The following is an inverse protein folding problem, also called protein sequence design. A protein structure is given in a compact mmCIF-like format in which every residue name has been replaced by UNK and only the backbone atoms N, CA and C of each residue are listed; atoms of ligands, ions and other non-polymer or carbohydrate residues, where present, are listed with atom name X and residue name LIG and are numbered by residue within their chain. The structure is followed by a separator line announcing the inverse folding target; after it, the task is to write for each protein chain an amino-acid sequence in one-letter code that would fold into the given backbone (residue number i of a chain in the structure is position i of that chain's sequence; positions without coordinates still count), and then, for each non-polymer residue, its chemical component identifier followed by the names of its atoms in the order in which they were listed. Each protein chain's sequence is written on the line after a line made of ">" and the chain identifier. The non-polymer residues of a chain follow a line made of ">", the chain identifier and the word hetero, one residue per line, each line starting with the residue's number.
data_IF_105708844872
#
_entry.id   IF_105708844872
#
_cell.length_a   1.000
_cell.length_b   1.000
_cell.length_c   1.000
_cell.angle_alpha   90.00
_cell.angle_beta   90.00
_cell.angle_gamma   90.00
#
_symmetry.space_group_name_H-M   'P 1'
#
loop_
_entity.id
_entity.type
_entity.pdbx_description
1 polymer ?
#
# COMPACT_ATOMS: atom_id res chain seq x y z
N UNK A 1 0.69 11.24 -9.89
CA UNK A 1 -0.49 12.46 -9.53
C UNK A 1 -0.92 13.26 -10.77
N UNK A 2 -0.32 13.68 -11.42
CA UNK A 2 -0.80 14.45 -12.65
C UNK A 2 -2.21 13.94 -13.48
N UNK A 3 -2.05 12.73 -13.45
CA UNK A 3 -2.89 11.67 -14.37
C UNK A 3 -4.21 11.45 -13.51
N UNK A 4 -3.89 10.90 -12.18
CA UNK A 4 -4.96 10.72 -11.61
C UNK A 4 -5.51 12.17 -11.03
N UNK A 5 -5.32 13.27 -10.82
CA UNK A 5 -6.45 14.79 -10.81
C UNK A 5 -6.75 15.13 -12.07
N UNK A 6 -6.09 15.08 -13.18
CA UNK A 6 -7.01 14.55 -14.35
C UNK A 6 -8.33 13.57 -14.74
N UNK A 7 -7.94 12.40 -13.88
CA UNK A 7 -8.90 11.74 -14.35
C UNK A 7 -10.19 11.53 -13.70
N UNK A 8 -9.61 11.85 -12.14
CA UNK A 8 -11.00 11.81 -11.29
C UNK A 8 -11.47 13.64 -10.73
N UNK A 9 -10.60 14.52 -11.12
CA UNK A 9 -11.18 15.99 -11.19
C UNK A 9 -11.76 16.41 -12.61
N UNK A 10 -12.71 15.86 -13.19
CA UNK A 10 -13.09 16.48 -14.41
C UNK A 10 -13.47 18.42 -14.43
N UNK A 11 -12.74 18.83 -15.49
CA UNK A 11 -13.48 20.17 -15.42
C UNK A 11 -14.27 21.05 -15.99
N UNK A 12 -15.02 19.96 -16.89
CA UNK A 12 -16.77 19.70 -17.94
C UNK A 12 -17.38 18.43 -17.27
N UNK A 13 -18.65 18.83 -17.43
CA UNK A 13 -19.56 17.79 -17.17
C UNK A 13 -19.31 16.61 -18.42
N UNK A 14 -20.21 15.52 -17.83
CA UNK A 14 -19.75 14.03 -18.63
C UNK A 14 -20.23 14.24 -19.69
N UNK A 15 -19.98 13.95 -21.02
CA UNK A 15 -20.46 14.21 -22.22
C UNK A 15 -21.82 13.49 -22.48
N UNK A 16 -22.68 13.71 -23.09
CA UNK A 16 -24.33 13.15 -23.13
C UNK A 16 -23.94 11.79 -23.66
N UNK A 17 -24.67 10.53 -22.72
CA UNK A 17 -24.66 9.40 -23.52
C UNK A 17 -25.37 9.02 -24.62
N UNK A 18 -24.47 8.49 -25.49
CA UNK A 18 -25.13 7.89 -26.34
C UNK A 18 -26.20 6.96 -26.58
N UNK A 19 -27.41 6.80 -27.07
CA UNK A 19 -28.26 5.91 -26.80
C UNK A 19 -27.37 4.73 -27.38
N UNK A 20 -27.87 3.53 -26.83
CA UNK A 20 -27.73 1.98 -26.88
C UNK A 20 -28.64 1.89 -28.41
N UNK A 21 -28.02 1.80 -29.62
CA UNK A 21 -28.46 1.28 -30.98
C UNK A 21 -28.72 -0.06 -30.64
N UNK A 22 -30.19 -0.97 -30.48
CA UNK A 22 -30.35 -1.88 -30.95
C UNK A 22 -29.58 -2.48 -32.30
N UNK A 23 -28.98 -4.16 -32.22
CA UNK A 23 -28.41 -4.45 -33.16
C UNK A 23 -29.52 -4.77 -34.97
N UNK A 24 -29.61 -4.50 -35.80
CA UNK A 24 -30.10 -4.88 -36.80
C UNK A 24 -30.54 -6.57 -36.95
N UNK A 25 -31.99 -6.77 -37.26
CA UNK A 25 -32.29 -7.85 -36.74
C UNK A 25 -31.88 -8.78 -38.53
N UNK A 26 -31.35 -10.43 -38.32
CA UNK A 26 -31.34 -10.70 -39.28
C UNK A 26 -31.65 -10.81 -40.60
N UNK A 27 -33.66 -10.72 -40.38
CA UNK A 27 -34.57 -10.99 -41.32
C UNK A 27 -35.18 -9.26 -41.55
N UNK A 28 -34.63 -8.53 -41.20
CA UNK A 28 -35.19 -6.96 -41.57
C UNK A 28 -36.12 -6.70 -39.97
N UNK A 29 -36.00 -5.44 -40.43
CA UNK A 29 -37.22 -4.82 -39.26
C UNK A 29 -38.95 -5.48 -39.71
N UNK A 30 -39.16 -5.81 -38.13
CA UNK A 30 -40.85 -6.37 -38.48
C UNK A 30 -41.53 -5.51 -38.88
N UNK A 31 -41.29 -3.97 -38.52
CA UNK A 31 -42.35 -3.13 -38.81
C UNK A 31 -41.99 -1.82 -39.25
N UNK A 32 -42.44 -0.87 -39.85
CA UNK A 32 -42.15 0.40 -40.57
C UNK A 32 -41.66 1.20 -38.98
N UNK A 33 -42.39 1.11 -37.79
CA UNK A 33 -42.16 2.11 -36.68
C UNK A 33 -40.44 1.23 -36.16
N UNK A 34 -40.38 0.05 -36.17
CA UNK A 34 -39.08 0.09 -35.50
C UNK A 34 -37.84 0.36 -36.70
N UNK A 35 -38.44 0.53 -37.71
CA UNK A 35 -37.22 0.88 -38.64
C UNK A 35 -36.78 2.11 -38.31
N UNK A 36 -38.12 3.38 -38.61
CA UNK A 36 -38.12 4.57 -37.97
C UNK A 36 -37.68 4.72 -36.83
N UNK A 37 -37.71 3.90 -35.62
CA UNK A 37 -37.07 4.44 -34.59
C UNK A 37 -35.59 4.31 -34.58
N UNK A 38 -35.34 2.74 -35.17
CA UNK A 38 -34.10 2.82 -35.08
C UNK A 38 -32.95 3.49 -35.91
N UNK A 39 -33.49 4.27 -37.01
CA UNK A 39 -32.97 5.34 -37.87
C UNK A 39 -32.81 6.40 -37.01
N UNK A 40 -34.06 7.37 -36.25
CA UNK A 40 -34.20 8.13 -35.11
C UNK A 40 -32.96 8.26 -33.93
N UNK A 41 -32.61 6.63 -33.38
CA UNK A 41 -31.57 6.42 -32.57
C UNK A 41 -30.01 6.39 -33.44
N UNK A 42 -29.76 6.60 -34.44
CA UNK A 42 -28.77 6.27 -35.00
C UNK A 42 -28.36 7.66 -34.99
N UNK A 43 -29.45 8.54 -35.83
CA UNK A 43 -29.28 9.69 -36.10
C UNK A 43 -29.18 10.92 -34.64
N UNK A 44 -29.55 10.46 -33.85
CA UNK A 44 -29.64 10.60 -32.04
C UNK A 44 -28.13 10.28 -31.77
N UNK A 45 -27.55 9.15 -31.99
CA UNK A 45 -26.52 8.78 -31.29
C UNK A 45 -25.18 9.33 -32.14
N UNK A 46 -25.42 9.39 -33.72
CA UNK A 46 -24.27 10.27 -34.65
C UNK A 46 -24.21 11.96 -34.17
N UNK A 47 -26.04 12.27 -33.71
CA UNK A 47 -25.19 13.98 -33.78
C UNK A 47 -24.81 14.17 -32.17
N UNK A 48 -25.03 12.82 -31.19
CA UNK A 48 -24.49 13.00 -29.99
C UNK A 48 -22.94 12.95 -30.14
N UNK A 49 -22.00 12.23 -30.81
CA UNK A 49 -21.15 11.91 -31.18
C UNK A 49 -20.14 12.62 -31.69
N UNK A 50 -21.29 13.61 -32.42
CA UNK A 50 -20.44 14.94 -33.62
C UNK A 50 -20.43 16.17 -32.74
N UNK A 51 -21.22 16.15 -31.72
CA UNK A 51 -20.89 17.58 -30.82
C UNK A 51 -19.79 17.42 -30.25
N UNK A 52 -19.52 19.17 -29.87
CA UNK A 52 -18.05 19.52 -29.29
C UNK A 52 -18.21 19.23 -28.26
N UNK A 53 -16.97 18.53 -27.84
CA UNK A 53 -16.73 18.47 -25.61
C UNK A 53 -17.48 19.45 -25.14
N UNK A 54 -17.91 19.14 -23.87
CA UNK A 54 -18.20 19.96 -23.18
C UNK A 54 -17.17 20.90 -23.01
N UNK A 55 -17.84 22.44 -22.42
CA UNK A 55 -16.56 23.48 -22.29
C UNK A 55 -16.30 23.47 -20.91
N UNK A 56 -15.05 23.96 -20.67
CA UNK A 56 -14.61 23.61 -18.98
C UNK A 56 -15.52 24.33 -18.41
N UNK A 57 -15.89 24.49 -17.24
CA UNK A 57 -15.96 25.19 -16.10
C UNK A 57 -14.81 25.74 -15.39
N UNK A 58 -14.67 27.64 -15.87
CA UNK A 58 -13.65 28.20 -15.51
C UNK A 58 -13.42 27.79 -13.84
N UNK A 59 -14.36 27.79 -12.83
CA UNK A 59 -13.82 27.49 -11.71
C UNK A 59 -12.97 26.08 -11.39
N UNK A 60 -13.86 25.03 -11.89
CA UNK A 60 -13.42 23.94 -12.38
C UNK A 60 -11.44 23.86 -12.57
N UNK A 61 -11.66 24.02 -13.84
CA UNK A 61 -9.90 24.57 -14.25
C UNK A 61 -9.00 25.15 -12.96
N UNK A 62 -9.64 26.30 -12.42
CA UNK A 62 -9.07 27.11 -11.43
C UNK A 62 -8.41 26.06 -10.23
N UNK A 63 -9.35 25.08 -9.57
CA UNK A 63 -9.48 24.99 -8.19
C UNK A 63 -7.95 23.37 -8.66
N UNK A 64 -8.59 22.92 -10.03
CA UNK A 64 -7.66 21.96 -10.91
C UNK A 64 -6.10 22.39 -10.84
N UNK A 65 -5.87 23.39 -11.24
CA UNK A 65 -4.58 24.10 -11.24
C UNK A 65 -4.19 24.52 -9.57
N UNK A 66 -5.00 25.16 -9.20
CA UNK A 66 -4.39 25.32 -7.59
C UNK A 66 -4.13 24.10 -6.81
N UNK A 67 -4.92 22.74 -7.06
CA UNK A 67 -4.52 21.39 -6.66
C UNK A 67 -2.72 21.29 -7.56
N UNK A 68 -3.29 21.20 -8.61
CA UNK A 68 -1.87 20.73 -9.04
C UNK A 68 -0.45 21.58 -9.02
N UNK A 69 -0.76 23.06 -8.46
CA UNK A 69 0.33 24.06 -8.12
C UNK A 69 0.76 23.29 -6.66
N UNK A 70 0.11 23.15 -5.90
CA UNK A 70 0.22 22.49 -4.51
C UNK A 70 0.90 21.14 -4.16
N UNK A 71 0.47 20.19 -5.05
CA UNK A 71 1.15 18.77 -5.57
C UNK A 71 2.57 19.13 -6.01
N UNK A 72 2.78 20.07 -6.67
CA UNK A 72 4.33 20.36 -7.41
C UNK A 72 5.16 21.19 -6.44
N UNK A 73 4.53 21.48 -5.27
CA UNK A 73 4.70 22.37 -4.48
C UNK A 73 5.46 21.48 -3.46
N UNK A 74 5.17 20.23 -3.26
CA UNK A 74 5.03 19.18 -2.09
C UNK A 74 6.46 18.47 -2.90
N UNK A 75 7.44 18.39 -1.50
CA UNK A 75 8.82 17.84 -1.58
C UNK A 75 8.35 16.38 -1.52
N UNK A 76 7.63 15.80 -2.27
CA UNK A 76 7.53 13.72 -2.29
C UNK A 76 9.04 13.51 -2.34
N UNK A 77 8.82 12.44 -1.41
CA UNK A 77 10.03 11.25 -1.42
C UNK A 77 9.66 11.19 -3.47
N UNK A 78 11.38 10.25 -3.66
CA UNK A 78 11.36 9.43 -5.05
C UNK A 78 10.35 8.16 -4.61
N UNK A 79 9.78 7.24 -5.71
CA UNK A 79 9.18 5.68 -5.84
C UNK A 79 10.35 5.15 -4.66
N UNK A 80 9.74 4.15 -3.74
CA UNK A 80 10.29 3.98 -3.05
C UNK A 80 11.32 2.39 -3.64
N UNK A 81 10.25 2.10 -4.78
CA UNK A 81 10.85 0.90 -5.71
C UNK A 81 12.31 0.79 -6.79
N UNK A 82 11.78 2.34 -7.00
CA UNK A 82 13.04 2.85 -7.96
C UNK A 82 14.21 3.32 -7.17
N UNK A 83 13.68 4.31 -5.82
CA UNK A 83 14.79 4.43 -4.67
C UNK A 83 15.71 2.96 -4.65
N UNK A 84 14.98 2.07 -4.06
CA UNK A 84 15.31 0.29 -3.77
C UNK A 84 16.60 0.08 -4.90
N UNK A 85 15.91 0.11 -6.05
CA UNK A 85 16.83 -0.68 -7.32
C UNK A 85 17.64 0.45 -7.18
N UNK A 86 17.84 1.79 -7.70
CA UNK A 86 19.26 2.66 -7.61
C UNK A 86 20.09 2.04 -6.51
N UNK A 87 20.14 2.26 -5.63
CA UNK A 87 20.75 1.82 -4.37
C UNK A 87 21.56 0.58 -4.20
N UNK A 88 20.54 -0.37 -5.11
CA UNK A 88 21.26 -1.64 -4.75
C UNK A 88 21.93 -2.01 -6.03
N UNK A 89 21.66 -1.12 -7.21
CA UNK A 89 21.76 -1.42 -8.91
C UNK A 89 20.83 -2.61 -9.16
N UNK A 90 20.69 -2.34 -10.41
CA UNK A 90 19.54 -3.17 -11.49
C UNK A 90 19.95 -4.32 -11.23
N UNK A 91 21.26 -4.81 -11.80
CA UNK A 91 22.26 -6.28 -11.74
C UNK A 91 21.95 -6.85 -10.52
N UNK A 92 21.75 -6.45 -9.67
CA UNK A 92 21.85 -6.74 -8.33
C UNK A 92 20.28 -7.34 -7.55
N UNK A 93 19.30 -6.58 -8.17
CA UNK A 93 17.77 -6.54 -7.97
C UNK A 93 16.61 -7.73 -8.86
N UNK A 94 16.18 -8.91 -8.62
CA UNK A 94 15.37 -9.40 -9.25
C UNK A 94 13.74 -8.44 -9.03
N UNK A 95 13.51 -7.91 -9.78
CA UNK A 95 11.98 -7.36 -9.87
C UNK A 95 11.01 -8.73 -10.22
N UNK A 96 10.19 -8.73 -9.64
CA UNK A 96 8.86 -9.59 -10.18
C UNK A 96 7.76 -8.59 -9.48
N UNK A 97 7.39 -8.01 -10.45
CA UNK A 97 6.47 -7.08 -10.06
C UNK A 97 5.19 -6.87 -11.09
N UNK A 98 4.32 -6.19 -11.33
CA UNK A 98 3.64 -5.99 -12.73
C UNK A 98 3.56 -4.76 -12.90
N UNK A 99 4.76 -3.97 -12.98
CA UNK A 99 5.10 -2.38 -13.13
C UNK A 99 5.70 -2.95 -14.65
N UNK A 100 5.50 -2.28 -15.93
CA UNK A 100 6.29 -2.04 -17.54
C UNK A 100 7.34 -1.50 -17.53
N UNK A 101 7.80 -0.83 -16.20
CA UNK A 101 9.23 0.14 -16.15
C UNK A 101 9.73 0.41 -15.05
N UNK A 102 10.37 1.05 -14.80
CA UNK A 102 11.22 2.13 -13.96
C UNK A 102 11.64 3.03 -14.04
N UNK A 103 12.15 4.13 -13.38
CA UNK A 103 12.79 5.62 -13.38
C UNK A 103 14.28 5.11 -12.74
N UNK A 104 15.10 5.32 -13.54
CA UNK A 104 16.70 5.13 -12.83
C UNK A 104 17.51 6.65 -12.88
N UNK A 105 17.63 6.50 -11.66
CA UNK A 105 19.18 7.71 -11.91
C UNK A 105 20.16 7.96 -12.51
N UNK A 106 20.54 8.58 -13.37
CA UNK A 106 21.78 8.38 -13.54
C UNK A 106 22.98 9.34 -12.94
N UNK A 107 23.82 9.03 -13.56
CA UNK A 107 25.42 9.73 -12.30
C UNK A 107 25.40 11.31 -12.63
N UNK A 108 24.68 11.91 -13.55
CA UNK A 108 24.61 13.37 -13.97
C UNK A 108 23.02 13.86 -13.10
N UNK A 109 22.73 13.01 -12.09
CA UNK A 109 21.30 13.77 -11.76
C UNK A 109 20.14 13.09 -12.13
N UNK A 110 20.46 12.60 -14.04
CA UNK A 110 19.17 13.25 -14.82
C UNK A 110 18.47 11.50 -14.38
N UNK A 111 17.18 11.72 -14.86
CA UNK A 111 16.36 10.65 -14.89
C UNK A 111 15.72 9.82 -15.94
N UNK A 112 16.26 8.34 -16.44
CA UNK A 112 15.82 7.97 -17.48
C UNK A 112 14.91 6.89 -17.08
N UNK A 113 13.95 6.94 -17.72
CA UNK A 113 13.01 5.71 -18.10
C UNK A 113 13.13 4.76 -18.73
N UNK A 114 13.46 3.30 -17.84
CA UNK A 114 13.88 2.17 -18.85
C UNK A 114 12.36 0.88 -18.64
N UNK A 115 12.16 0.28 -20.10
CA UNK A 115 10.97 -0.54 -19.91
C UNK A 115 11.66 -1.82 -19.03
N UNK A 116 11.44 -2.78 -18.39
CA UNK A 116 11.98 -4.00 -17.63
C UNK A 116 12.58 -5.23 -18.80
N UNK A 117 12.39 -4.93 -19.72
CA UNK A 117 12.58 -5.77 -21.05
C UNK A 117 14.46 -5.54 -20.77
N UNK A 118 14.89 -7.05 -20.66
CA UNK A 118 15.90 -7.51 -20.52
C UNK A 118 16.63 -7.44 -22.05
N UNK A 119 17.37 -6.88 -22.85
CA UNK A 119 18.02 -7.02 -24.63
C UNK A 119 17.49 -8.45 -25.38
N UNK A 120 17.09 -7.33 -26.02
CA UNK A 120 16.47 -8.25 -27.76
C UNK A 120 15.40 -8.86 -27.24
N UNK A 121 14.25 -8.45 -28.23
CA UNK A 121 13.85 -9.38 -29.65
C UNK A 121 15.05 -9.89 -29.44
N UNK A 122 15.31 -11.04 -29.00
CA UNK A 122 15.74 -12.40 -29.37
C UNK A 122 14.47 -13.10 -30.74
N UNK A 123 14.60 -12.41 -31.67
CA UNK A 123 13.98 -12.99 -32.93
C UNK A 123 14.51 -13.99 -32.86
N UNK A 124 14.47 -15.24 -32.77
CA UNK A 124 14.09 -16.52 -32.59
C UNK A 124 13.59 -17.25 -33.56
N UNK A 125 14.09 -16.94 -34.55
CA UNK A 125 13.42 -17.15 -36.12
C UNK A 125 12.41 -16.33 -36.93
N UNK A 126 12.69 -15.44 -37.01
CA UNK A 126 12.02 -14.26 -37.36
C UNK A 126 10.56 -14.04 -37.13
N UNK A 127 9.69 -15.04 -36.20
CA UNK A 127 8.17 -15.03 -35.80
C UNK A 127 8.19 -13.64 -35.06
N UNK A 128 7.95 -12.51 -35.27
CA UNK A 128 7.65 -12.13 -33.79
C UNK A 128 5.95 -12.14 -33.76
N UNK A 129 5.02 -13.24 -32.71
CA UNK A 129 4.42 -13.30 -32.14
C UNK A 129 3.98 -12.73 -31.26
N UNK A 130 2.66 -11.64 -31.55
CA UNK A 130 1.79 -10.81 -30.71
C UNK A 130 1.76 -11.28 -29.55
N UNK A 131 2.43 -11.45 -28.77
CA UNK A 131 2.42 -11.72 -27.30
C UNK A 131 1.65 -10.90 -26.20
N UNK A 132 0.68 -11.40 -25.52
CA UNK A 132 -0.22 -9.99 -24.96
C UNK A 132 0.92 -9.62 -23.83
N UNK A 133 0.84 -8.15 -23.28
CA UNK A 133 2.28 -7.58 -22.59
C UNK A 133 1.92 -8.16 -21.26
N UNK A 134 0.97 -9.27 -20.74
CA UNK A 134 0.79 -9.94 -19.96
C UNK A 134 1.72 -11.66 -19.66
N UNK A 135 1.89 -12.31 -20.73
CA UNK A 135 2.61 -12.87 -20.84
C UNK A 135 4.37 -12.67 -20.93
N UNK A 136 4.18 -11.66 -21.76
CA UNK A 136 5.93 -10.94 -21.51
C UNK A 136 5.83 -11.00 -19.79
N UNK A 137 5.33 -10.31 -19.19
CA UNK A 137 5.84 -10.37 -17.78
C UNK A 137 6.14 -10.89 -16.96
N UNK A 138 5.31 -12.58 -17.28
CA UNK A 138 5.12 -13.37 -16.52
C UNK A 138 6.03 -14.20 -16.78
N UNK A 139 6.95 -14.19 -18.25
CA UNK A 139 7.83 -14.56 -18.56
C UNK A 139 9.03 -13.88 -18.19
N UNK A 140 9.12 -12.79 -17.98
CA UNK A 140 10.48 -11.48 -16.99
C UNK A 140 10.49 -12.16 -15.83
N UNK A 141 9.28 -12.04 -15.04
CA UNK A 141 9.37 -12.89 -13.64
C UNK A 141 10.25 -13.91 -13.47
N UNK A 142 9.25 -15.21 -13.78
CA UNK A 142 9.87 -16.20 -14.05
C UNK A 142 11.58 -16.10 -14.34
N UNK A 143 12.35 -15.46 -15.25
CA UNK A 143 14.07 -15.37 -15.31
C UNK A 143 14.52 -14.61 -14.43
N UNK A 144 13.72 -13.62 -13.82
CA UNK A 144 14.05 -12.94 -12.47
C UNK A 144 14.31 -13.89 -11.15
N UNK A 145 13.54 -14.64 -10.94
CA UNK A 145 13.18 -15.32 -9.79
C UNK A 145 14.28 -16.51 -10.24
N UNK A 146 14.74 -16.99 -11.48
CA UNK A 146 15.91 -17.59 -11.61
C UNK A 146 17.77 -16.85 -11.14
N UNK A 147 16.91 -16.02 -11.81
CA UNK A 147 18.30 -15.17 -11.41
C UNK A 147 18.68 -14.87 -10.10
N UNK A 148 17.86 -14.79 -9.20
CA UNK A 148 17.83 -14.55 -7.85
C UNK A 148 18.14 -16.28 -6.82
N UNK A 149 17.15 -16.81 -7.61
CA UNK A 149 17.40 -18.68 -6.95
C UNK A 149 19.18 -19.01 -6.99
N UNK A 150 19.64 -19.13 -8.20
CA UNK A 150 20.59 -19.05 -8.72
C UNK A 150 21.76 -17.43 -8.01
N UNK A 151 21.45 -17.24 -7.38
CA UNK A 151 22.45 -16.29 -6.63
C UNK A 151 22.95 -15.03 -7.16
N UNK A 152 22.51 -14.92 -8.54
CA UNK A 152 23.15 -13.90 -9.50
C UNK A 152 22.60 -12.48 -9.14
N UNK A 153 21.61 -12.55 -8.76
CA UNK A 153 20.66 -11.10 -7.76
C UNK A 153 20.22 -11.25 -6.58
N UNK A 154 20.67 -10.84 -5.50
CA UNK A 154 20.60 -10.92 -3.86
C UNK A 154 19.57 -9.79 -3.72
N UNK A 155 18.87 -9.03 -4.35
CA UNK A 155 17.57 -8.64 -3.45
C UNK A 155 16.65 -8.90 -4.51
N UNK A 156 15.06 -9.61 -3.98
CA UNK A 156 14.20 -9.70 -4.96
C UNK A 156 13.13 -8.45 -4.02
N UNK A 157 12.68 -8.14 -5.39
CA UNK A 157 11.16 -7.25 -5.08
C UNK A 157 9.63 -8.49 -5.58
N UNK A 158 9.03 -8.31 -4.73
CA UNK A 158 7.47 -9.06 -5.36
C UNK A 158 6.60 -8.23 -5.23
N UNK A 159 5.29 -8.27 -5.77
CA UNK A 159 4.13 -7.21 -5.58
C UNK A 159 2.50 -8.50 -6.08
N UNK A 160 2.20 -7.65 -5.38
CA UNK A 160 0.75 -8.71 -5.38
C UNK A 160 -0.05 -9.28 -6.69
N UNK A 161 0.49 -8.32 -7.31
CA UNK A 161 0.20 -8.58 -9.16
C UNK A 161 1.07 -9.54 -9.98
N UNK A 162 2.28 -10.02 -9.23
CA UNK A 162 3.23 -10.88 -9.87
C UNK A 162 3.79 -12.05 -8.63
N UNK A 163 3.11 -11.87 -7.76
CA UNK A 163 3.73 -13.09 -6.79
C UNK A 163 2.71 -14.58 -7.00
N UNK A 164 1.74 -14.65 -7.67
CA UNK A 164 0.94 -15.73 -8.01
C UNK A 164 1.93 -16.86 -8.33
N UNK A 165 1.98 -18.35 -7.87
CA UNK A 165 3.02 -19.27 -7.89
C UNK A 165 4.46 -19.03 -7.46
N UNK A 166 5.15 -17.75 -7.21
CA UNK A 166 6.29 -17.71 -7.29
C UNK A 166 6.46 -18.28 -5.74
N UNK A 167 8.11 -18.79 -6.01
CA UNK A 167 8.71 -19.72 -4.48
C UNK A 167 9.99 -18.72 -4.70
N UNK A 168 10.38 -18.14 -3.56
CA UNK A 168 11.28 -17.45 -3.19
C UNK A 168 12.58 -18.53 -1.77
N UNK A 169 12.05 -19.43 -1.42
CA UNK A 169 12.51 -19.34 -0.05
C UNK A 169 13.77 -20.51 -0.68
N UNK A 170 15.06 -20.84 0.51
CA UNK A 170 15.89 -20.93 0.55
C UNK A 170 15.93 -22.69 0.02
N UNK A 171 15.33 -23.60 -0.86
CA UNK A 171 15.57 -24.67 -1.52
C UNK A 171 16.59 -25.27 -1.36
N UNK A 172 16.65 -26.62 -0.67
CA UNK A 172 17.90 -27.38 -0.98
C UNK A 172 18.59 -27.19 -2.22
N UNK A 173 17.63 -27.43 -2.95
CA UNK A 173 18.41 -27.42 -4.54
C UNK A 173 18.79 -26.28 -5.57
N UNK A 174 18.76 -25.46 -5.40
CA UNK A 174 18.63 -24.13 -5.51
C UNK A 174 20.21 -23.43 -5.04
N UNK A 175 20.95 -22.50 -5.94
CA UNK A 175 22.55 -22.41 -5.88
C UNK A 175 22.89 -21.58 -4.49
N UNK A 176 21.98 -20.51 -4.39
CA UNK A 176 21.69 -19.51 -3.25
C UNK A 176 20.71 -20.29 -2.32
N UNK A 177 20.76 -21.50 -1.75
CA UNK A 177 20.19 -22.31 -0.87
C UNK A 177 21.20 -21.78 0.69
N UNK A 178 22.42 -21.95 0.78
CA UNK A 178 23.38 -21.18 1.71
C UNK A 178 22.67 -20.37 2.50
N UNK A 179 22.32 -19.07 1.71
CA UNK A 179 21.88 -17.78 1.98
C UNK A 179 20.56 -17.82 2.72
N UNK A 180 20.28 -17.05 3.84
CA UNK A 180 19.40 -17.66 4.90
C UNK A 180 18.39 -16.12 3.95
N UNK A 181 17.08 -16.42 4.25
CA UNK A 181 16.09 -15.40 3.46
C UNK A 181 16.30 -14.12 4.66
N UNK A 182 15.88 -12.98 4.15
CA UNK A 182 15.51 -12.07 4.85
C UNK A 182 14.50 -11.29 4.14
N UNK A 183 13.33 -11.19 4.52
CA UNK A 183 11.85 -10.85 3.98
C UNK A 183 11.20 -9.77 4.68
N UNK A 184 11.52 -8.91 4.14
CA UNK A 184 10.68 -7.19 5.00
C UNK A 184 9.54 -7.34 4.02
N UNK A 185 8.82 -6.76 4.93
CA UNK A 185 7.39 -6.29 4.82
C UNK A 185 7.22 -4.99 4.31
N UNK A 186 7.14 -4.39 3.52
CA UNK A 186 7.21 -2.60 3.09
C UNK A 186 5.57 -2.37 3.50
N UNK A 187 5.07 -3.02 2.94
CA UNK A 187 3.54 -2.63 2.80
C UNK A 187 2.54 -3.86 3.37
N UNK A 188 1.63 -3.54 4.44
CA UNK A 188 1.51 -4.62 4.98
C UNK A 188 -0.22 -4.85 3.82
N UNK A 189 -0.88 -6.21 3.57
CA UNK A 189 -1.82 -6.15 3.48
C UNK A 189 -2.65 -6.08 4.51
N UNK A 190 -4.20 -5.28 3.84
CA UNK A 190 -5.25 -5.25 5.06
C UNK A 190 -5.64 -6.45 5.77
N UNK A 191 -5.78 -7.10 4.71
CA UNK A 191 -6.13 -9.13 5.30
C UNK A 191 -4.80 -10.00 6.00
N UNK A 192 -4.72 -9.85 7.02
CA UNK A 192 -3.47 -11.05 7.38
C UNK A 192 -3.22 -12.16 6.66
N UNK A 193 -4.64 -12.95 5.86
CA UNK A 193 -4.44 -14.07 5.18
C UNK A 193 -3.58 -13.35 4.43
N UNK A 194 -3.97 -12.87 3.58
CA UNK A 194 -2.88 -11.98 2.34
C UNK A 194 -1.57 -12.22 2.70
N UNK A 195 -1.34 -11.38 3.94
CA UNK A 195 -0.10 -10.78 4.31
C UNK A 195 0.61 -12.51 4.73
N UNK A 196 0.25 -13.56 5.39
CA UNK A 196 0.17 -14.88 5.35
C UNK A 196 0.54 -15.84 4.02
N UNK A 197 0.19 -15.68 3.22
CA UNK A 197 0.32 -16.06 1.49
C UNK A 197 1.84 -15.20 0.98
N UNK A 198 1.88 -13.98 0.93
CA UNK A 198 3.00 -13.46 0.94
C UNK A 198 3.95 -13.79 1.22
N UNK A 199 4.05 -14.19 2.86
CA UNK A 199 5.54 -14.52 3.88
C UNK A 199 5.36 -15.88 3.22
N UNK A 200 4.52 -16.83 2.93
CA UNK A 200 4.47 -18.29 2.49
C UNK A 200 5.29 -18.15 1.27
N UNK A 201 6.19 -16.78 0.54
CA UNK A 201 6.91 -16.90 -0.58
C UNK A 201 8.10 -17.58 -0.52
N UNK A 202 8.38 -17.15 0.80
CA UNK A 202 9.93 -17.61 1.30
C UNK A 202 9.93 -18.67 2.42
N UNK A 203 8.97 -19.03 2.86
CA UNK A 203 8.49 -20.05 3.38
C UNK A 203 8.32 -21.28 3.13
N UNK A 204 8.65 -22.75 2.75
CA UNK A 204 8.20 -23.90 2.54
C UNK A 204 8.80 -25.05 2.67
N UNK A 205 8.78 -25.76 2.96
CA UNK A 205 9.08 -27.44 2.86
C UNK A 205 10.03 -27.58 2.01
N UNK A 206 10.78 -28.22 2.99
CA UNK A 206 12.60 -28.77 2.47
C UNK A 206 13.37 -27.58 1.84
N UNK A 207 12.97 -26.48 2.31
CA UNK A 207 14.13 -25.13 3.05
C UNK A 207 15.21 -25.54 3.80
N UNK A 208 16.31 -25.03 3.69
CA UNK A 208 17.93 -24.88 3.94
C UNK A 208 17.73 -24.31 5.30
N UNK A 209 17.40 -23.20 5.40
CA UNK A 209 16.80 -22.18 6.81
C UNK A 209 15.85 -21.45 6.51
N UNK A 210 15.18 -21.28 7.88
CA UNK A 210 14.09 -20.64 8.40
C UNK A 210 14.56 -18.98 7.91
N UNK A 211 13.50 -18.65 7.30
CA UNK A 211 13.78 -16.82 6.77
C UNK A 211 13.33 -15.67 7.83
N UNK A 212 13.84 -14.79 8.13
CA UNK A 212 14.07 -13.90 8.90
C UNK A 212 12.96 -12.66 8.83
N UNK A 213 12.03 -12.89 9.48
CA UNK A 213 10.76 -11.75 8.74
C UNK A 213 11.05 -10.40 9.50
N UNK A 214 10.68 -9.70 8.73
CA UNK A 214 11.17 -7.60 8.97
C UNK A 214 10.00 -6.73 8.59
N UNK A 215 8.65 -6.61 9.50
CA UNK A 215 7.83 -5.89 8.98
C UNK A 215 8.62 -4.36 9.09
N UNK A 216 7.72 -3.77 8.42
CA UNK A 216 8.05 -2.24 8.24
C UNK A 216 7.09 -1.34 8.52
N UNK A 217 7.11 -1.16 9.62
CA UNK A 217 5.82 -0.27 10.25
C UNK A 217 6.14 1.36 10.70
N UNK A 218 5.23 1.89 9.86
CA UNK A 218 5.66 3.73 10.25
C UNK A 218 5.10 3.50 11.94
N UNK A 219 5.35 5.03 12.11
CA UNK A 219 4.69 5.07 13.44
C UNK A 219 3.18 5.67 13.50
N UNK A 220 3.17 5.41 12.45
CA UNK A 220 1.21 5.84 12.44
C UNK A 220 0.35 4.94 13.15
N UNK A 221 0.00 4.98 14.25
CA UNK A 221 -1.12 4.09 14.78
C UNK A 221 -2.07 3.11 14.01
N UNK A 222 -2.54 4.16 13.06
CA UNK A 222 -3.73 3.00 11.87
C UNK A 222 -2.58 1.87 11.59
N UNK A 223 -0.97 1.95 11.47
CA UNK A 223 -0.54 1.28 11.02
C UNK A 223 -0.68 -0.29 11.42
N UNK A 224 -0.32 0.11 13.08
CA UNK A 224 -0.50 -0.61 14.58
C UNK A 224 -1.60 -1.86 14.22
N UNK A 225 -2.49 -1.48 13.72
CA UNK A 225 -3.69 -2.40 13.59
C UNK A 225 -3.33 -3.38 12.76
N UNK A 226 -2.57 -3.28 11.74
CA UNK A 226 -2.58 -4.32 10.29
C UNK A 226 -1.67 -4.86 10.96
N UNK A 227 -0.32 -4.69 11.78
CA UNK A 227 0.96 -5.03 11.97
C UNK A 227 0.35 -6.42 13.30
N UNK A 228 -0.36 -5.85 14.28
CA UNK A 228 -1.05 -6.81 15.14
C UNK A 228 -1.98 -7.72 14.50
N UNK A 229 -2.73 -7.31 13.75
CA UNK A 229 -3.78 -8.37 13.05
C UNK A 229 -2.68 -9.45 12.47
N UNK A 230 -1.52 -8.81 11.62
CA UNK A 230 -1.01 -9.96 10.91
C UNK A 230 -0.16 -10.60 12.29
N UNK A 231 0.62 -10.16 12.97
CA UNK A 231 1.25 -10.59 14.46
C UNK A 231 0.46 -12.27 15.02
N UNK A 232 -0.65 -11.70 15.79
CA UNK A 232 -1.69 -12.81 15.81
C UNK A 232 -2.05 -14.11 15.12
N UNK A 233 -1.88 -13.46 13.93
CA UNK A 233 -2.57 -14.63 13.02
C UNK A 233 -1.28 -15.65 12.85
N UNK A 234 0.23 -15.09 12.56
CA UNK A 234 1.33 -15.72 12.28
C UNK A 234 1.10 -16.52 13.86
N UNK A 235 1.31 -15.67 14.72
CA UNK A 235 1.21 -16.49 16.04
C UNK A 235 0.23 -17.66 16.28
N UNK A 236 -0.96 -17.82 15.90
CA UNK A 236 -1.78 -18.65 15.50
C UNK A 236 -1.09 -19.90 14.60
N UNK A 237 -1.24 -19.61 13.37
CA UNK A 237 -0.65 -20.36 12.55
C UNK A 237 0.85 -21.50 13.21
N UNK A 238 1.98 -20.93 13.80
CA UNK A 238 3.05 -21.18 14.85
C UNK A 238 2.88 -21.97 15.76
N UNK A 239 1.80 -21.86 16.32
CA UNK A 239 1.27 -22.38 18.07
C UNK A 239 0.24 -23.46 16.98
N UNK A 240 -0.38 -23.49 15.27
CA UNK A 240 -0.98 -24.72 14.85
C UNK A 240 -0.19 -25.62 14.43
N UNK A 241 1.09 -25.50 13.87
CA UNK A 241 2.90 -25.70 13.74
C UNK A 241 3.39 -26.53 14.20
N UNK A 242 2.86 -27.00 15.57
CA UNK A 242 3.85 -27.70 16.80
C UNK A 242 4.60 -29.03 16.77
N UNK A 243 5.41 -29.15 15.52
CA UNK A 243 6.66 -30.12 15.54
C UNK A 243 7.74 -29.41 15.31
N UNK A 244 7.89 -28.25 15.12
CA UNK A 244 9.22 -27.68 14.72
C UNK A 244 9.26 -26.34 15.40
N UNK A 245 9.62 -26.04 16.72
CA UNK A 245 9.89 -24.97 17.36
C UNK A 245 11.18 -23.56 16.67
N UNK A 246 12.20 -24.68 15.58
CA UNK A 246 13.37 -24.23 14.61
C UNK A 246 12.53 -22.85 14.03
N UNK A 247 11.24 -22.93 13.56
CA UNK A 247 10.78 -22.09 12.45
C UNK A 247 10.00 -20.79 13.52
N UNK A 248 10.35 -20.81 14.58
CA UNK A 248 9.75 -19.69 15.62
C UNK A 248 10.65 -18.50 16.24
N UNK A 249 11.72 -19.19 16.03
CA UNK A 249 12.85 -18.75 16.81
C UNK A 249 13.67 -17.70 16.50
N UNK A 250 12.87 -17.16 14.82
CA UNK A 250 13.71 -16.05 14.16
C UNK A 250 12.76 -15.57 14.05
N UNK A 251 11.30 -15.36 14.42
CA UNK A 251 10.36 -14.19 14.51
C UNK A 251 9.30 -13.75 15.31
N UNK A 252 10.47 -13.08 16.09
CA UNK A 252 9.45 -12.68 17.25
C UNK A 252 8.71 -11.08 16.79
N UNK A 253 7.60 -11.32 16.22
CA UNK A 253 6.59 -10.44 15.76
C UNK A 253 5.73 -10.06 16.85
N UNK A 254 6.01 -10.52 18.15
CA UNK A 254 4.81 -10.16 19.16
C UNK A 254 4.97 -8.53 19.75
N UNK A 255 6.71 -8.09 19.24
CA UNK A 255 6.44 -6.52 19.50
C UNK A 255 5.37 -5.87 18.83
N UNK A 256 4.34 -6.51 18.15
CA UNK A 256 3.26 -5.85 17.13
C UNK A 256 2.33 -6.21 18.00
N UNK A 257 1.72 -7.00 19.04
CA UNK A 257 0.95 -7.48 19.63
C UNK A 257 0.52 -6.61 20.58
N UNK A 258 -0.44 -5.67 19.94
CA UNK A 258 -1.39 -5.30 20.88
C UNK A 258 -2.48 -5.31 21.92
N UNK A 259 -2.74 -6.06 20.91
CA UNK A 259 -4.02 -7.13 21.90
C UNK A 259 -3.59 -7.82 22.55
N UNK A 260 -2.52 -7.10 23.66
CA UNK A 260 -1.82 -8.61 24.60
C UNK A 260 -2.65 -8.39 25.99
N UNK A 261 -2.41 -8.84 27.02
CA UNK A 261 -3.02 -8.53 27.90
C UNK A 261 -1.82 -7.21 28.47
N UNK A 262 -0.92 -6.63 28.34
CA UNK A 262 -0.31 -5.84 28.69
C UNK A 262 -0.68 -4.38 27.83
N UNK A 263 -1.29 -4.78 26.47
CA UNK A 263 -2.43 -3.90 25.14
C UNK A 263 -3.24 -3.17 26.19
N UNK A 264 -3.93 -4.47 26.82
CA UNK A 264 -5.76 -4.43 27.65
C UNK A 264 -5.21 -3.23 28.44
N UNK A 265 -4.01 -3.67 29.11
CA UNK A 265 -4.04 -2.91 30.62
C UNK A 265 -3.00 -1.30 30.58
N UNK A 266 -2.55 -1.52 29.50
CA UNK A 266 -2.16 -0.24 29.18
C UNK A 266 -3.33 0.65 28.45
N UNK A 267 -4.31 0.51 27.46
CA UNK A 267 -5.24 1.30 26.76
C UNK A 267 -5.90 1.05 28.60
N UNK A 268 -6.52 0.34 29.54
CA UNK A 268 -7.31 0.85 30.63
C UNK A 268 -6.77 1.81 31.39
N UNK A 269 -5.24 2.36 31.49
CA UNK A 269 -4.55 3.41 32.24
C UNK A 269 -4.62 4.39 31.50
N UNK A 270 -3.99 4.18 30.15
CA UNK A 270 -4.60 5.50 29.43
C UNK A 270 -5.77 6.13 29.33
N UNK A 271 -6.99 5.15 29.52
CA UNK A 271 -8.41 5.98 29.40
C UNK A 271 -8.67 6.59 30.81
N UNK A 272 -8.25 5.79 31.91
CA UNK A 272 -8.28 6.18 33.21
C UNK A 272 -7.55 7.52 33.68
N UNK A 273 -6.29 7.93 32.70
CA UNK A 273 -5.60 9.28 32.37
C UNK A 273 -6.44 10.26 32.47
N UNK A 274 -7.03 9.49 30.68
CA UNK A 274 -8.13 10.74 30.73
C UNK A 274 -9.21 11.05 30.78
N UNK A 275 -9.59 10.42 31.28
CA UNK A 275 -11.03 10.61 32.41
C UNK A 275 -11.08 11.48 34.23
N UNK A 276 -9.50 11.13 34.17
CA UNK A 276 -9.29 12.29 35.72
C UNK A 276 -9.65 13.30 35.42
N UNK A 277 -10.29 13.89 36.20
CA UNK A 277 -10.33 15.52 36.12
C UNK A 277 -10.35 16.38 37.56
N UNK A 278 -8.89 16.83 37.95
CA UNK A 278 -7.85 17.49 37.18
C UNK A 278 -7.21 15.86 36.37
N UNK A 279 -6.51 16.36 35.29
CA UNK A 279 -5.36 15.21 34.62
C UNK A 279 -4.65 15.19 35.55
N UNK A 280 -4.44 14.13 35.43
CA UNK A 280 -3.18 13.29 36.35
C UNK A 280 -2.29 13.57 36.07
N UNK A 281 -1.59 14.21 37.03
CA UNK A 281 0.04 15.02 36.37
C UNK A 281 1.14 13.64 35.61
N UNK A 282 1.23 13.60 34.31
CA UNK A 282 1.76 12.95 33.60
C UNK A 282 2.77 11.69 34.28
N UNK A 283 2.92 10.40 33.92
CA UNK A 283 4.75 10.05 34.75
C UNK A 283 5.37 10.58 33.87
N UNK A 284 6.83 10.60 34.69
CA UNK A 284 8.07 11.30 34.19
C UNK A 284 7.88 11.13 33.06
N UNK A 285 7.98 9.77 32.38
CA UNK A 285 8.14 9.43 31.27
C UNK A 285 6.84 9.98 29.97
N UNK A 286 5.93 10.05 30.38
CA UNK A 286 5.13 10.93 29.43
C UNK A 286 5.53 12.48 29.59
N UNK A 287 5.91 12.55 30.36
CA UNK A 287 6.13 14.56 30.03
C UNK A 287 7.04 14.73 28.93
N UNK A 288 8.32 14.00 29.22
CA UNK A 288 9.40 14.04 27.72
C UNK A 288 8.38 13.86 26.60
N UNK A 289 7.53 12.99 26.47
CA UNK A 289 6.66 12.71 25.34
C UNK A 289 5.60 13.62 24.99
N UNK A 290 5.07 14.34 25.81
CA UNK A 290 4.24 15.26 25.93
C UNK A 290 4.79 16.98 25.32
N UNK A 291 6.30 16.81 26.10
CA UNK A 291 6.48 18.22 25.61
C UNK A 291 6.91 18.02 24.34
N UNK A 292 7.50 17.13 23.53
CA UNK A 292 8.10 16.95 21.85
C UNK A 292 6.44 17.56 21.36
N UNK A 293 5.42 17.38 21.69
CA UNK A 293 3.87 18.41 20.78
C UNK A 293 4.20 19.84 21.01
N UNK A 294 4.15 19.96 22.50
CA UNK A 294 3.87 21.01 23.06
C UNK A 294 5.39 22.08 22.12
N UNK A 295 3.83 22.65 20.99
CA UNK A 295 5.26 24.45 20.43
C UNK A 295 5.78 25.06 21.23
N UNK A 296 7.04 25.12 21.40
CA UNK A 296 7.88 26.27 21.76
C UNK A 296 7.86 26.70 23.30
N UNK A 297 8.09 26.23 24.56
CA UNK A 297 8.17 26.46 25.75
C UNK A 297 9.99 25.62 25.33
N UNK A 298 10.96 26.61 26.29
CA UNK A 298 12.13 26.63 26.96
C UNK A 298 11.87 25.09 28.11
N UNK A 299 10.88 25.86 29.06
CA UNK A 299 10.14 24.45 29.77
C UNK A 299 8.64 24.68 29.62
N UNK A 300 8.17 23.67 29.39
CA UNK A 300 6.97 23.74 29.03
C UNK A 300 6.25 23.16 30.08
N UNK A 301 5.26 23.86 30.57
CA UNK A 301 4.20 24.13 31.85
C UNK A 301 3.18 23.01 32.12
N UNK A 302 2.86 23.04 33.19
CA UNK A 302 2.17 21.41 33.77
C UNK A 302 0.43 22.38 32.98
N UNK A 303 0.40 23.52 32.64
CA UNK A 303 -0.66 23.75 31.89
C UNK A 303 -0.85 23.33 30.63
N UNK A 304 0.13 23.61 30.11
CA UNK A 304 0.39 23.23 28.33
C UNK A 304 1.12 21.22 28.46
N UNK A 305 1.47 20.60 29.22
CA UNK A 305 1.27 19.41 28.85
C UNK A 305 -0.65 19.04 29.25
N UNK A 306 -1.59 19.88 30.20
CA UNK A 306 -2.78 19.46 30.71
C UNK A 306 -3.62 19.83 29.39
N UNK A 307 -3.37 20.90 28.61
CA UNK A 307 -4.06 21.16 27.14
C UNK A 307 -3.49 20.42 25.99
N UNK A 308 -2.43 19.34 26.01
CA UNK A 308 -2.14 18.51 25.44
C UNK A 308 -3.29 17.29 25.53
N UNK A 309 -2.97 16.87 26.82
CA UNK A 309 -3.71 15.72 27.02
C UNK A 309 -5.81 16.20 26.81
N UNK A 310 -5.98 17.03 26.89
CA UNK A 310 -6.91 17.48 26.98
C UNK A 310 -7.53 17.28 25.12
N UNK A 311 -6.75 18.29 24.45
CA UNK A 311 -6.74 17.81 22.94
C UNK A 311 -6.69 16.84 22.73
N UNK A 312 -5.73 15.22 22.76
CA UNK A 312 -6.28 14.13 22.77
C UNK A 312 -7.51 13.30 23.11
N UNK A 313 -7.96 13.96 24.45
CA UNK A 313 -9.24 13.14 24.60
C UNK A 313 -9.91 13.91 24.05
N UNK A 314 -10.53 15.12 23.91
CA UNK A 314 -11.49 15.63 22.60
C UNK A 314 -11.60 14.53 20.79
N UNK A 315 -10.15 14.37 20.55
CA UNK A 315 -10.20 14.05 19.57
C UNK A 315 -10.18 12.78 19.52
N UNK A 316 -10.27 12.08 20.17
CA UNK A 316 -10.60 10.51 20.38
C UNK A 316 -12.32 10.76 20.77
N UNK A 317 -12.70 11.56 21.35
CA UNK A 317 -14.25 11.40 21.20
C UNK A 317 -14.48 12.20 20.02
N UNK A 318 -14.11 12.60 19.19
CA UNK A 318 -14.62 13.02 17.99
C UNK A 318 -14.94 12.14 16.57
N UNK A 319 -13.44 11.01 16.95
CA UNK A 319 -13.82 9.54 16.43
C UNK A 319 -14.45 8.47 17.37
N UNK A 320 -15.66 8.40 18.28
CA UNK A 320 -16.34 7.94 18.96
C UNK A 320 -15.61 6.64 20.02
N UNK A 321 -14.24 7.01 20.27
CA UNK A 321 -13.50 6.44 21.31
C UNK A 321 -13.77 7.10 23.12
N UNK A 322 -15.10 7.85 22.98
CA UNK A 322 -14.85 8.71 24.38
C UNK A 322 -15.98 7.48 25.68
N UNK A 323 -15.32 5.94 25.11
CA UNK A 323 -16.27 4.93 26.21
C UNK A 323 -15.35 4.00 26.73
N UNK A 324 -15.88 2.80 26.72
CA UNK A 324 -15.28 2.06 28.04
C UNK A 324 -13.70 1.85 26.86
N UNK A 325 -12.33 0.91 27.22
CA UNK A 325 -11.70 0.61 26.94
C UNK A 325 -11.64 -0.69 26.13
N UNK A 326 -10.95 -0.95 24.99
CA UNK A 326 -11.85 -2.19 24.00
C UNK A 326 -10.48 -1.59 23.02
N UNK A 327 -9.51 -2.57 23.07
CA UNK A 327 -8.68 -2.48 21.66
C UNK A 327 -8.97 -2.57 20.50
N UNK A 328 -9.45 -3.81 20.29
CA UNK A 328 -9.86 -3.59 18.78
C UNK A 328 -10.60 -2.33 18.49
N UNK A 329 -12.00 -1.88 19.22
CA UNK A 329 -12.31 -0.55 19.04
C UNK A 329 -11.19 0.92 18.30
N UNK A 330 -10.25 0.38 19.83
CA UNK A 330 -9.64 1.69 19.61
C UNK A 330 -8.73 1.64 18.62
N UNK A 331 -7.87 0.45 17.43
CA UNK A 331 -7.32 0.35 16.84
C UNK A 331 -8.14 0.90 15.54
N UNK A 332 -9.21 0.05 15.44
CA UNK A 332 -10.36 0.08 14.05
C UNK A 332 -10.21 1.84 13.89
N UNK A 333 -10.88 2.75 15.20
CA UNK A 333 -11.26 4.09 14.96
C UNK A 333 -10.19 5.10 15.27
N UNK A 334 -8.71 4.60 15.74
CA UNK A 334 -7.81 5.71 15.69
C UNK A 334 -7.34 5.99 14.16
N UNK A 335 -7.52 5.31 13.06
CA UNK A 335 -7.21 5.67 11.96
C UNK A 335 -8.25 6.95 11.05
N UNK A 336 -8.73 7.20 11.91
CA UNK A 336 -9.79 8.33 11.83
C UNK A 336 -9.13 9.93 12.55
N UNK A 337 -8.60 9.64 12.96
CA UNK A 337 -7.65 11.12 13.60
C UNK A 337 -6.36 11.29 12.56
N UNK A 338 -6.39 13.16 12.52
CA UNK A 338 -4.65 13.12 11.74
C UNK A 338 -3.73 12.42 12.32
N UNK A 339 -2.52 12.27 11.36
CA UNK A 339 -1.54 11.97 11.71
C UNK A 339 -0.87 12.25 12.75
N UNK A 340 -0.53 13.48 13.11
CA UNK A 340 -0.02 13.81 14.31
C UNK A 340 -0.63 13.66 15.85
N UNK A 341 -2.21 13.46 15.58
CA UNK A 341 -3.15 12.75 16.58
C UNK A 341 -2.52 11.54 17.08
N UNK A 342 -2.62 11.04 16.25
CA UNK A 342 -2.48 9.43 16.25
C UNK A 342 -0.84 9.07 16.82
N UNK A 343 -0.23 10.08 16.45
CA UNK A 343 1.62 10.23 16.84
C UNK A 343 1.30 10.22 18.51
N UNK A 344 0.81 11.72 18.63
CA UNK A 344 0.62 11.54 20.29
C UNK A 344 -0.31 11.07 21.05
N UNK A 345 -1.52 10.40 20.76
CA UNK A 345 -2.16 9.18 21.53
C UNK A 345 -1.67 7.93 21.62
N UNK A 346 -0.76 7.46 20.91
CA UNK A 346 0.43 6.34 21.18
C UNK A 346 1.08 6.16 21.74
N UNK A 347 1.88 7.88 21.80
CA UNK A 347 3.16 7.92 22.95
C UNK A 347 2.90 8.27 24.17
N UNK A 348 1.42 8.49 24.74
CA UNK A 348 1.04 8.55 25.57
C UNK A 348 0.87 7.53 26.18
#
# INVERSE_FOLDING_TARGET
>A
MSNFLRSHFPIAPPPQEAPKIPPVPPNGFASEFERLEHARLTDLADRIKNMPPPEPIRELVRRREELLRSIKALNLPPNPLDDIIDRFGVENVAEMTGRSGRILRKTDNTFRYTKRCFGGSQTSYGLSMPTNREDESDCLNVKERKLFMDGKKHVAIISDAASTGVSLHSDRRCKSSHKRRVHFTIELPWAADKAIQQLGRSHRSGQVSAPIYKMVVSDLGGERRFASAVSKRMAQLGALTKGDRRAATGTDLSEFDVDSIFGRRALAKFYTALSSTPYSSPSRNSNSVLDEFISHPQQPSDEARMETLATAANALNDVGLGGEPNVKKFLNRIAGLEVLLQRLVFSL
#
